data_IF_391459736346
#
_entry.id   IF_391459736346
#
_cell.length_a   1.000
_cell.length_b   1.000
_cell.length_c   1.000
_cell.angle_alpha   90.00
_cell.angle_beta   90.00
_cell.angle_gamma   90.00
#
_symmetry.space_group_name_H-M   'P 1'
#
loop_
_entity.id
_entity.type
_entity.pdbx_description
1 polymer ?
#
# COMPACT_ATOMS: atom_id res chain seq x y z
N UNK A 1 -25.06 -46.22 -108.61
CA UNK A 1 -23.63 -46.90 -108.10
C UNK A 1 -23.09 -46.57 -107.35
N UNK A 2 -23.39 -47.66 -107.04
CA UNK A 2 -21.30 -48.56 -106.08
C UNK A 2 -20.86 -47.64 -105.33
N UNK A 3 -20.56 -48.50 -104.20
CA UNK A 3 -19.89 -49.59 -103.24
C UNK A 3 -20.07 -49.96 -101.92
N UNK A 4 -20.68 -50.96 -101.30
CA UNK A 4 -19.81 -51.82 -100.67
C UNK A 4 -18.02 -51.56 -99.95
N UNK A 5 -18.23 -52.10 -98.30
CA UNK A 5 -18.13 -53.02 -98.06
C UNK A 5 -17.70 -52.83 -96.55
N UNK A 6 -18.28 -53.51 -95.26
CA UNK A 6 -17.71 -54.51 -94.25
C UNK A 6 -16.37 -53.94 -93.22
N UNK A 7 -17.00 -53.73 -92.24
CA UNK A 7 -16.09 -54.28 -90.96
C UNK A 7 -14.64 -54.32 -90.72
N UNK A 8 -14.38 -54.05 -89.40
CA UNK A 8 -14.09 -54.64 -88.29
C UNK A 8 -13.91 -54.10 -86.93
N UNK A 9 -14.11 -55.10 -86.25
CA UNK A 9 -13.59 -54.33 -84.51
C UNK A 9 -12.58 -54.40 -83.68
N UNK A 10 -12.68 -53.45 -82.80
CA UNK A 10 -11.15 -53.88 -81.97
C UNK A 10 -11.98 -52.78 -80.90
N UNK A 11 -12.03 -54.00 -79.83
CA UNK A 11 -12.18 -53.79 -78.20
C UNK A 11 -11.13 -52.79 -77.47
N UNK A 12 -10.97 -51.56 -76.88
CA UNK A 12 -10.18 -51.22 -75.95
C UNK A 12 -10.53 -50.64 -74.69
N UNK A 13 -11.11 -51.16 -73.52
CA UNK A 13 -12.15 -50.56 -72.65
C UNK A 13 -10.76 -49.58 -71.78
N UNK A 14 -10.92 -48.49 -71.58
CA UNK A 14 -10.22 -47.84 -70.71
C UNK A 14 -11.20 -46.78 -69.63
N UNK A 15 -11.37 -47.38 -68.37
CA UNK A 15 -11.91 -47.06 -67.38
C UNK A 15 -10.94 -45.55 -66.42
N UNK A 16 -11.17 -44.32 -66.63
CA UNK A 16 -10.12 -43.59 -65.83
C UNK A 16 -11.41 -42.32 -65.19
N UNK A 17 -11.71 -42.86 -64.04
CA UNK A 17 -11.70 -42.45 -62.96
C UNK A 17 -11.72 -40.32 -63.03
N UNK A 18 -13.35 -40.11 -62.61
CA UNK A 18 -13.67 -38.50 -62.45
C UNK A 18 -13.07 -37.94 -61.20
N UNK A 19 -11.80 -37.33 -61.09
CA UNK A 19 -11.50 -36.84 -60.39
C UNK A 19 -11.96 -35.67 -60.24
N UNK A 20 -13.27 -35.91 -58.98
CA UNK A 20 -13.52 -34.29 -58.30
C UNK A 20 -12.69 -33.99 -57.60
N UNK A 21 -12.21 -32.98 -57.68
CA UNK A 21 -11.11 -31.91 -57.36
C UNK A 21 -12.36 -31.42 -55.67
N UNK A 22 -11.97 -32.06 -54.76
CA UNK A 22 -12.17 -31.02 -53.18
C UNK A 22 -11.82 -30.09 -53.30
N UNK A 23 -11.79 -29.15 -53.50
CA UNK A 23 -11.10 -27.92 -52.60
C UNK A 23 -11.71 -28.04 -51.17
N UNK A 24 -10.63 -28.67 -50.31
CA UNK A 24 -11.24 -27.96 -49.07
C UNK A 24 -10.76 -26.77 -48.38
N UNK A 25 -11.82 -26.28 -48.65
CA UNK A 25 -11.53 -25.06 -47.93
C UNK A 25 -11.56 -25.40 -45.81
N UNK A 26 -10.23 -25.05 -45.94
CA UNK A 26 -9.64 -24.98 -44.34
C UNK A 26 -9.98 -23.80 -44.02
N UNK A 27 -11.37 -23.80 -43.42
CA UNK A 27 -11.86 -23.01 -42.55
C UNK A 27 -11.50 -22.95 -41.16
N UNK A 28 -10.39 -22.27 -41.79
CA UNK A 28 -9.73 -21.63 -39.68
C UNK A 28 -10.88 -21.41 -38.97
N UNK A 29 -10.60 -22.44 -38.22
CA UNK A 29 -11.57 -22.03 -37.11
C UNK A 29 -11.77 -20.59 -36.53
N UNK A 30 -12.68 -19.89 -36.46
CA UNK A 30 -12.89 -18.90 -35.98
C UNK A 30 -12.42 -19.19 -34.26
N UNK A 31 -11.17 -18.85 -33.51
CA UNK A 31 -10.73 -18.61 -32.92
C UNK A 31 -12.25 -17.96 -32.18
N UNK A 32 -13.00 -18.58 -31.28
CA UNK A 32 -14.03 -17.57 -30.18
C UNK A 32 -12.60 -16.44 -29.74
N UNK A 33 -13.01 -15.30 -29.57
CA UNK A 33 -12.36 -14.59 -29.04
C UNK A 33 -11.78 -15.17 -27.52
N UNK A 34 -10.63 -15.43 -27.21
CA UNK A 34 -10.07 -16.06 -25.72
C UNK A 34 -10.34 -15.18 -24.80
N UNK A 35 -10.96 -15.27 -23.61
CA UNK A 35 -10.71 -14.21 -22.78
C UNK A 35 -9.37 -13.65 -22.32
N UNK A 36 -9.28 -12.24 -22.40
CA UNK A 36 -8.38 -11.98 -22.02
C UNK A 36 -8.24 -11.04 -20.68
N UNK A 37 -7.03 -11.05 -20.18
CA UNK A 37 -6.89 -9.93 -18.84
C UNK A 37 -7.80 -8.76 -18.39
N UNK A 38 -7.66 -7.63 -19.71
CA UNK A 38 -9.47 -6.74 -19.86
C UNK A 38 -10.54 -6.91 -19.44
N UNK A 39 -10.75 -8.21 -20.45
CA UNK A 39 -11.91 -9.01 -20.07
C UNK A 39 -11.97 -9.47 -18.58
N UNK A 40 -11.25 -9.77 -17.93
CA UNK A 40 -11.34 -10.48 -16.56
C UNK A 40 -11.49 -9.25 -16.05
N UNK A 41 -10.46 -8.15 -15.83
CA UNK A 41 -10.79 -7.20 -15.02
C UNK A 41 -12.37 -6.03 -15.19
N UNK A 42 -12.26 -6.22 -16.25
CA UNK A 42 -13.79 -5.10 -16.65
C UNK A 42 -13.23 -3.57 -16.07
N UNK A 43 -14.63 -3.04 -16.72
CA UNK A 43 -15.23 -1.46 -16.51
C UNK A 43 -15.28 -0.77 -15.04
N UNK A 44 -15.33 -1.92 -13.97
CA UNK A 44 -15.63 -1.86 -12.69
C UNK A 44 -14.82 -2.07 -11.76
N UNK A 45 -14.89 -2.17 -10.41
CA UNK A 45 -13.99 -2.76 -9.51
C UNK A 45 -14.37 -3.85 -8.95
N UNK A 46 -15.42 -4.96 -9.68
CA UNK A 46 -15.85 -6.26 -9.07
C UNK A 46 -15.49 -6.65 -10.81
N UNK A 47 -14.63 -7.74 -11.37
CA UNK A 47 -15.06 -8.71 -11.75
C UNK A 47 -16.06 -9.16 -12.65
N UNK A 48 -16.57 -9.20 -13.68
CA UNK A 48 -17.12 -9.76 -14.25
C UNK A 48 -17.33 -11.49 -14.45
N UNK A 49 -15.85 -11.75 -14.20
CA UNK A 49 -15.68 -13.08 -14.31
C UNK A 49 -15.42 -13.83 -13.09
N UNK A 50 -16.10 -12.73 -11.99
CA UNK A 50 -15.73 -13.62 -10.27
C UNK A 50 -16.59 -14.67 -10.22
N UNK A 51 -15.95 -15.68 -9.59
CA UNK A 51 -16.50 -17.06 -9.72
C UNK A 51 -16.45 -18.02 -11.05
N UNK A 52 -16.26 -17.41 -12.00
CA UNK A 52 -15.89 -17.88 -13.28
C UNK A 52 -14.66 -18.45 -13.36
N UNK A 53 -14.60 -20.27 -14.02
CA UNK A 53 -13.53 -21.11 -14.66
C UNK A 53 -13.20 -19.55 -15.96
N UNK A 54 -11.73 -19.62 -16.37
CA UNK A 54 -11.10 -19.08 -17.35
C UNK A 54 -10.01 -19.39 -17.57
N UNK A 55 -9.72 -20.39 -19.04
CA UNK A 55 -9.02 -21.05 -19.94
C UNK A 55 -7.61 -20.29 -20.74
N UNK A 56 -6.72 -20.65 -20.60
CA UNK A 56 -5.82 -20.34 -21.60
C UNK A 56 -5.68 -18.51 -21.51
N UNK A 57 -5.47 -18.08 -20.55
CA UNK A 57 -5.20 -16.83 -20.57
C UNK A 57 -4.10 -16.36 -20.62
N UNK A 58 -3.71 -15.64 -21.95
CA UNK A 58 -2.04 -15.37 -22.28
C UNK A 58 -1.76 -14.03 -21.51
N UNK A 59 -0.71 -13.94 -21.25
CA UNK A 59 0.13 -12.75 -20.57
C UNK A 59 1.80 -13.10 -20.27
N UNK A 60 2.19 -12.21 -20.06
CA UNK A 60 3.94 -12.08 -20.04
C UNK A 60 4.13 -11.71 -18.51
N UNK A 61 4.89 -12.83 -17.40
CA UNK A 61 5.12 -12.49 -16.33
C UNK A 61 5.77 -10.81 -15.88
N UNK A 62 5.58 -10.13 -15.20
CA UNK A 62 5.84 -9.05 -14.67
C UNK A 62 6.48 -8.87 -13.06
N UNK A 63 5.87 -9.34 -12.86
CA UNK A 63 6.79 -9.73 -11.18
C UNK A 63 6.20 -10.98 -10.61
N UNK A 64 7.21 -12.02 -9.52
CA UNK A 64 7.01 -12.78 -8.89
C UNK A 64 7.48 -12.36 -7.27
N UNK A 65 5.92 -13.18 -6.51
CA UNK A 65 5.93 -12.93 -4.66
C UNK A 65 6.14 -14.33 -4.70
N UNK A 66 7.39 -13.85 -4.07
CA UNK A 66 7.78 -16.04 -3.65
C UNK A 66 7.77 -16.13 -2.47
N UNK A 67 7.36 -14.63 -1.40
CA UNK A 67 7.42 -15.00 -0.02
C UNK A 67 5.88 -14.10 0.58
N UNK A 68 6.00 -14.48 1.80
CA UNK A 68 4.65 -14.22 2.62
C UNK A 68 3.77 -15.04 2.26
N UNK A 69 2.26 -15.07 2.88
CA UNK A 69 1.37 -15.72 2.65
C UNK A 69 0.59 -15.60 1.09
N UNK A 70 0.71 -14.59 0.51
CA UNK A 70 -0.12 -14.16 -0.74
C UNK A 70 0.90 -14.52 -2.00
N UNK A 71 1.74 -16.03 -1.68
CA UNK A 71 2.54 -16.17 -3.00
C UNK A 71 1.72 -16.56 -4.49
N UNK A 72 2.36 -16.09 -5.74
CA UNK A 72 2.00 -15.82 -6.58
C UNK A 72 2.97 -15.02 -7.78
N UNK A 73 2.07 -14.93 -8.62
CA UNK A 73 2.49 -13.53 -9.47
C UNK A 73 2.15 -12.84 -10.97
N UNK A 74 2.67 -11.87 -11.17
CA UNK A 74 1.68 -11.11 -11.90
C UNK A 74 1.72 -11.34 -13.28
N UNK A 75 1.31 -10.82 -13.98
CA UNK A 75 1.47 -11.16 -15.48
C UNK A 75 0.00 -9.98 -16.38
N UNK A 76 0.70 -9.67 -17.47
CA UNK A 76 0.28 -8.93 -18.18
C UNK A 76 0.03 -8.68 -19.24
N UNK A 77 -0.98 -8.73 -20.05
CA UNK A 77 -1.28 -8.68 -21.70
C UNK A 77 -0.82 -7.73 -22.65
N UNK A 78 -0.63 -8.80 -23.65
CA UNK A 78 0.50 -7.96 -24.32
C UNK A 78 -0.15 -7.34 -25.74
N UNK A 79 -1.36 -7.57 -26.14
CA UNK A 79 -2.05 -7.08 -26.82
C UNK A 79 -3.29 -6.20 -26.07
N UNK A 80 -3.11 -5.19 -25.50
CA UNK A 80 -4.09 -4.43 -24.94
C UNK A 80 -5.09 -3.90 -25.86
N UNK A 81 -6.07 -3.58 -25.14
CA UNK A 81 -6.97 -2.77 -25.73
C UNK A 81 -6.66 -1.37 -25.78
N UNK A 82 -8.01 -0.31 -25.76
CA UNK A 82 -8.14 1.00 -26.41
C UNK A 82 -8.80 1.57 -24.49
N UNK A 83 -9.56 0.89 -23.27
CA UNK A 83 -10.19 1.43 -23.18
C UNK A 83 -9.31 1.86 -21.69
N UNK A 84 -8.72 3.20 -21.41
CA UNK A 84 -8.31 3.31 -19.65
C UNK A 84 -9.40 2.89 -18.60
N UNK A 85 -10.06 2.33 -18.53
CA UNK A 85 -10.96 2.00 -17.69
C UNK A 85 -10.68 0.34 -17.14
N UNK A 86 -10.06 -0.36 -18.05
CA UNK A 86 -9.93 -1.87 -18.06
C UNK A 86 -8.11 -2.29 -17.80
N UNK A 87 -7.88 -3.10 -16.70
CA UNK A 87 -6.79 -3.37 -16.29
C UNK A 87 -5.93 -4.33 -17.48
N UNK A 88 -4.84 -3.74 -17.65
CA UNK A 88 -4.01 -4.92 -18.24
C UNK A 88 -2.94 -6.48 -17.32
N UNK A 89 -3.28 -6.20 -16.56
CA UNK A 89 -2.45 -6.93 -15.62
C UNK A 89 -3.31 -7.68 -14.53
N UNK A 90 -3.07 -8.84 -14.15
CA UNK A 90 -3.86 -10.01 -13.04
C UNK A 90 -3.38 -10.77 -12.13
N UNK A 91 -3.06 -10.40 -10.76
CA UNK A 91 -2.41 -11.44 -9.99
C UNK A 91 -2.81 -12.72 -10.16
N UNK A 92 -1.75 -13.70 -10.06
CA UNK A 92 -2.12 -15.25 -10.18
C UNK A 92 -1.56 -15.69 -9.03
N UNK A 93 -2.68 -16.37 -7.80
CA UNK A 93 -2.46 -16.64 -7.01
C UNK A 93 -2.24 -17.91 -6.71
N UNK A 94 -0.86 -18.55 -6.25
CA UNK A 94 -0.38 -20.00 -6.28
C UNK A 94 -0.40 -20.83 -5.04
N UNK A 95 -0.70 -19.91 -3.86
CA UNK A 95 -0.18 -20.66 -2.46
C UNK A 95 1.02 -20.86 -2.21
N UNK A 96 1.73 -20.96 -3.25
CA UNK A 96 3.36 -21.76 -3.11
C UNK A 96 4.31 -21.25 -3.96
N UNK A 97 5.43 -21.24 -3.78
CA UNK A 97 6.36 -20.53 -4.34
C UNK A 97 5.64 -20.79 -5.85
N UNK A 98 6.38 -19.82 -6.86
CA UNK A 98 5.32 -19.34 -8.31
C UNK A 98 6.98 -20.54 -8.78
N UNK A 99 6.88 -21.05 -10.10
CA UNK A 99 7.49 -21.59 -11.13
C UNK A 99 7.78 -21.05 -12.15
N UNK A 100 7.27 -19.76 -12.02
CA UNK A 100 7.73 -18.99 -13.83
C UNK A 100 8.74 -17.60 -13.14
N UNK A 101 9.66 -17.01 -14.02
CA UNK A 101 10.18 -15.99 -13.87
C UNK A 101 9.49 -14.79 -14.62
N UNK A 102 10.52 -13.47 -14.22
CA UNK A 102 9.90 -11.97 -15.34
C UNK A 102 10.38 -12.33 -16.86
N UNK A 103 9.10 -12.01 -17.47
CA UNK A 103 9.50 -12.19 -18.92
C UNK A 103 9.22 -13.24 -19.19
N UNK A 104 8.82 -14.60 -18.32
CA UNK A 104 7.99 -16.08 -19.17
C UNK A 104 6.62 -15.41 -19.93
N UNK A 105 6.72 -16.05 -21.24
CA UNK A 105 5.08 -15.76 -21.25
C UNK A 105 4.07 -17.17 -20.84
N UNK A 106 3.24 -16.80 -20.80
CA UNK A 106 2.31 -17.87 -20.16
C UNK A 106 0.56 -17.63 -20.74
N UNK A 107 0.17 -19.55 -20.30
CA UNK A 107 -0.94 -19.09 -20.28
C UNK A 107 -1.54 -19.66 -18.85
N UNK A 108 -2.47 -19.39 -18.23
CA UNK A 108 -3.15 -18.95 -17.24
C UNK A 108 -4.65 -20.25 -17.06
N UNK A 109 -5.22 -20.91 -16.70
CA UNK A 109 -6.12 -21.34 -16.59
C UNK A 109 -6.56 -21.46 -15.35
N UNK A 110 -7.70 -20.84 -14.80
CA UNK A 110 -7.84 -20.65 -12.99
C UNK A 110 -8.97 -20.30 -12.75
N UNK A 111 -9.54 -19.97 -11.86
CA UNK A 111 -10.84 -19.18 -10.66
C UNK A 111 -10.72 -17.87 -10.92
N UNK A 112 -11.44 -17.21 -11.68
CA UNK A 112 -11.36 -16.11 -10.94
C UNK A 112 -11.71 -15.48 -10.04
N UNK A 113 -11.56 -14.61 -8.72
CA UNK A 113 -12.10 -14.42 -7.61
C UNK A 113 -11.82 -12.89 -7.15
N UNK A 114 -12.88 -12.09 -6.75
CA UNK A 114 -12.31 -10.96 -5.69
C UNK A 114 -11.64 -11.37 -4.19
N UNK A 115 -10.21 -11.23 -4.07
CA UNK A 115 -9.67 -10.97 -2.94
C UNK A 115 -9.87 -9.77 -2.07
N UNK A 116 -10.28 -9.65 -0.80
CA UNK A 116 -10.29 -8.61 -0.04
C UNK A 116 -9.13 -8.41 0.91
N UNK A 117 -8.15 -7.82 0.88
CA UNK A 117 -6.94 -7.80 1.87
C UNK A 117 -7.73 -7.32 2.89
N UNK A 118 -7.19 -7.95 4.08
CA UNK A 118 -7.58 -8.11 5.53
C UNK A 118 -9.46 -8.08 5.69
N UNK A 119 -9.68 -9.08 4.75
CA UNK A 119 -10.70 -9.65 5.00
C UNK A 119 -11.84 -8.94 4.47
N UNK A 120 -13.73 -9.25 4.09
CA UNK A 120 -14.91 -8.43 3.57
C UNK A 120 -15.51 -7.33 5.10
N UNK A 121 -15.00 -7.78 6.10
CA UNK A 121 -15.69 -6.70 7.21
C UNK A 121 -14.64 -5.29 7.14
N UNK A 122 -13.18 -5.62 6.41
CA UNK A 122 -12.36 -4.58 6.88
C UNK A 122 -12.61 -3.19 5.72
N UNK A 123 -13.50 -2.95 4.71
CA UNK A 123 -14.18 -1.91 4.06
C UNK A 123 -13.34 -1.57 2.77
N UNK A 124 -12.40 -2.67 3.02
CA UNK A 124 -11.36 -2.63 1.94
C UNK A 124 -11.83 -3.00 0.30
N UNK A 125 -11.11 -2.16 -0.98
CA UNK A 125 -11.11 -2.59 -2.03
C UNK A 125 -10.69 -4.12 -2.05
N UNK A 126 -11.45 -5.55 -3.28
CA UNK A 126 -11.18 -6.30 -3.51
C UNK A 126 -9.98 -5.96 -4.79
N UNK A 127 -9.23 -7.11 -4.78
CA UNK A 127 -8.30 -7.17 -6.07
C UNK A 127 -9.01 -8.67 -6.78
N UNK A 128 -9.04 -8.65 -8.02
CA UNK A 128 -8.85 -9.44 -9.47
C UNK A 128 -7.45 -10.63 -9.10
N UNK A 129 -7.90 -11.41 -8.48
CA UNK A 129 -6.98 -12.40 -9.07
C UNK A 129 -7.39 -13.87 -9.39
N UNK A 130 -6.53 -14.37 -10.16
CA UNK A 130 -7.01 -15.67 -10.43
C UNK A 130 -6.15 -16.62 -9.93
N UNK A 131 -6.96 -17.45 -9.17
CA UNK A 131 -7.03 -18.87 -7.93
C UNK A 131 -7.02 -20.17 -8.81
N UNK A 132 -6.29 -20.82 -7.89
CA UNK A 132 -6.00 -22.58 -8.40
C UNK A 132 -5.33 -22.59 -10.00
N UNK A 133 -4.59 -21.96 -10.08
CA UNK A 133 -3.71 -21.73 -11.85
C UNK A 133 -3.45 -22.87 -11.89
N UNK A 134 -3.98 -23.37 -13.12
CA UNK A 134 -2.83 -24.23 -14.47
C UNK A 134 -1.91 -23.18 -15.03
N UNK A 135 -0.48 -23.22 -14.52
CA UNK A 135 0.59 -22.41 -15.58
C UNK A 135 0.91 -22.83 -16.38
N UNK A 136 0.81 -23.12 -17.41
CA UNK A 136 1.84 -23.62 -19.05
C UNK A 136 2.78 -22.21 -19.13
N UNK A 137 4.06 -22.16 -19.24
CA UNK A 137 5.28 -21.23 -19.65
C UNK A 137 5.50 -21.69 -21.76
N UNK A 138 4.80 -20.90 -22.25
CA UNK A 138 5.16 -21.36 -23.81
C UNK A 138 6.19 -20.28 -23.97
N UNK A 139 7.30 -19.85 -23.05
CA UNK A 139 8.40 -19.15 -23.74
C UNK A 139 9.17 -18.47 -22.02
N UNK A 140 10.34 -18.29 -22.76
CA UNK A 140 10.87 -17.31 -21.56
C UNK A 140 11.87 -16.15 -22.22
N UNK A 141 11.93 -15.23 -21.34
CA UNK A 141 13.31 -14.27 -21.91
C UNK A 141 12.70 -13.37 -22.63
N UNK A 142 11.13 -13.43 -22.42
CA UNK A 142 10.65 -12.01 -23.34
C UNK A 142 10.30 -10.74 -23.17
N UNK A 143 10.52 -9.45 -23.49
CA UNK A 143 10.69 -8.33 -22.84
C UNK A 143 8.91 -8.16 -22.00
N UNK A 144 9.17 -7.57 -21.23
CA UNK A 144 8.16 -7.44 -20.00
C UNK A 144 7.23 -5.89 -20.83
N UNK A 145 6.30 -5.77 -20.79
CA UNK A 145 5.00 -5.15 -21.02
C UNK A 145 5.64 -3.71 -20.62
N UNK A 146 6.03 -2.69 -21.27
CA UNK A 146 6.22 -1.19 -20.65
C UNK A 146 5.17 -0.46 -19.79
N UNK A 147 6.18 -0.14 -18.59
CA UNK A 147 5.61 0.58 -17.11
C UNK A 147 4.56 1.48 -17.56
N UNK A 148 4.01 1.69 -16.92
CA UNK A 148 2.96 2.79 -17.29
C UNK A 148 3.03 3.91 -16.03
N UNK A 149 3.32 5.17 -16.72
CA UNK A 149 4.23 6.44 -16.48
C UNK A 149 2.57 6.88 -15.43
N UNK A 150 3.06 6.84 -13.83
CA UNK A 150 2.27 7.67 -13.04
C UNK A 150 2.94 8.37 -12.57
N UNK A 151 2.30 9.58 -12.56
CA UNK A 151 2.50 11.29 -12.58
C UNK A 151 1.79 12.21 -11.73
N UNK A 152 2.11 13.12 -11.67
CA UNK A 152 0.91 14.38 -11.01
C UNK A 152 0.08 14.64 -12.03
N UNK A 153 0.65 14.67 -14.14
CA UNK A 153 -0.44 14.63 -14.70
C UNK A 153 -1.64 13.90 -14.62
N UNK A 154 -1.13 12.10 -14.64
CA UNK A 154 -2.19 11.08 -15.20
C UNK A 154 -2.87 10.81 -13.58
N UNK A 155 -2.68 11.09 -12.21
CA UNK A 155 -3.82 11.03 -11.56
C UNK A 155 -4.53 12.29 -11.02
N UNK A 156 -5.73 11.97 -10.78
CA UNK A 156 -6.56 13.45 -10.88
C UNK A 156 -6.45 13.67 -9.61
N UNK A 157 -7.16 14.80 -9.44
CA UNK A 157 -7.38 15.33 -8.01
C UNK A 157 -8.41 15.04 -7.42
N UNK A 158 -9.92 14.94 -7.99
CA UNK A 158 -10.91 14.07 -6.98
C UNK A 158 -10.17 12.94 -6.46
N UNK A 159 -10.31 12.78 -4.99
CA UNK A 159 -10.08 11.16 -4.79
C UNK A 159 -10.85 10.17 -5.46
N UNK A 160 -12.62 9.76 -4.92
CA UNK A 160 -13.73 8.79 -5.24
C UNK A 160 -14.63 9.34 -5.56
N UNK A 161 -15.64 8.80 -6.23
CA UNK A 161 -16.87 9.36 -6.92
C UNK A 161 -17.86 9.31 -5.26
N UNK A 162 -19.04 9.98 -5.43
CA UNK A 162 -19.91 9.58 -4.45
C UNK A 162 -19.76 7.95 -4.38
N UNK A 163 -20.31 7.62 -3.57
CA UNK A 163 -21.15 6.17 -3.77
C UNK A 163 -22.26 6.12 -4.14
N UNK A 164 -22.89 4.59 -4.17
CA UNK A 164 -24.43 4.57 -4.71
C UNK A 164 -24.94 4.56 -3.41
N UNK A 165 -26.03 5.25 -3.36
CA UNK A 165 -27.01 4.87 -1.93
C UNK A 165 -27.61 4.10 -1.62
N UNK A 166 -28.52 2.95 -2.83
CA UNK A 166 -28.76 2.19 -2.82
C UNK A 166 -28.18 1.07 -2.48
N UNK A 167 -26.76 0.90 -2.69
CA UNK A 167 -25.35 -0.05 -2.19
C UNK A 167 -24.74 0.63 -0.80
N UNK A 168 -25.31 1.18 -0.04
CA UNK A 168 -24.72 1.78 1.78
C UNK A 168 -23.44 2.28 1.01
N UNK A 169 -23.49 3.33 -0.14
CA UNK A 169 -22.62 4.00 -0.09
C UNK A 169 -21.29 3.41 -0.85
N UNK A 170 -21.57 2.42 -1.67
CA UNK A 170 -19.95 1.19 -2.12
C UNK A 170 -20.07 1.80 -3.35
N UNK A 171 -18.49 1.90 -4.01
CA UNK A 171 -18.55 2.43 -4.90
C UNK A 171 -18.01 1.26 -6.53
N UNK A 172 -18.58 -0.01 -6.13
CA UNK A 172 -17.61 -1.11 -6.39
C UNK A 172 -18.70 -1.50 -7.76
N UNK A 173 -19.83 -1.06 -8.17
CA UNK A 173 -20.68 -1.59 -9.17
C UNK A 173 -20.77 -0.43 -10.29
N UNK A 174 -19.49 0.71 -9.54
CA UNK A 174 -19.78 1.84 -10.67
C UNK A 174 -19.01 2.02 -11.33
N UNK A 175 -19.04 2.22 -12.56
CA UNK A 175 -18.04 2.26 -14.07
C UNK A 175 -16.80 3.03 -13.56
N UNK A 176 -15.97 2.84 -14.06
CA UNK A 176 -14.23 3.36 -13.46
C UNK A 176 -14.56 4.96 -14.67
N UNK A 177 -14.07 5.77 -13.64
CA UNK A 177 -13.72 7.05 -14.48
C UNK A 177 -12.08 7.42 -13.85
N UNK A 178 -11.00 6.78 -14.50
CA UNK A 178 -9.67 6.92 -14.63
C UNK A 178 -9.26 8.42 -14.78
N UNK A 179 -9.76 9.19 -15.77
CA UNK A 179 -9.52 10.67 -15.73
C UNK A 179 -10.68 11.32 -15.29
N UNK A 180 -11.29 11.26 -14.11
CA UNK A 180 -11.70 12.11 -13.28
C UNK A 180 -11.46 11.39 -11.52
N UNK A 181 -11.23 10.84 -11.02
CA UNK A 181 -10.67 10.01 -10.04
C UNK A 181 -10.20 9.32 -9.64
N UNK A 182 -9.20 10.24 -8.59
CA UNK A 182 -8.24 9.06 -8.02
C UNK A 182 -7.71 7.21 -8.27
N UNK A 183 -9.32 6.81 -7.61
CA UNK A 183 -9.20 6.04 -6.94
C UNK A 183 -9.34 4.79 -7.86
N UNK A 184 -10.07 5.75 -9.27
CA UNK A 184 -10.55 5.18 -10.53
C UNK A 184 -9.42 5.06 -11.12
N UNK A 185 -8.59 6.11 -11.13
CA UNK A 185 -7.61 5.40 -12.04
C UNK A 185 -6.48 4.56 -11.62
N UNK A 186 -5.85 4.51 -10.12
CA UNK A 186 -5.44 3.40 -9.86
C UNK A 186 -5.66 1.79 -10.09
N UNK A 187 -7.19 1.65 -9.86
CA UNK A 187 -7.93 0.92 -9.81
C UNK A 187 -7.59 -0.18 -11.55
N UNK A 188 -7.66 1.42 -12.48
CA UNK A 188 -7.86 0.58 -14.21
C UNK A 188 -6.31 0.16 -14.70
N UNK A 189 -5.35 0.35 -13.13
CA UNK A 189 -4.16 -0.02 -13.72
C UNK A 189 -3.62 -1.31 -12.42
N UNK A 190 -4.55 -1.73 -11.79
CA UNK A 190 -4.97 -2.94 -10.71
C UNK A 190 -3.61 -4.15 -11.42
N UNK A 191 -2.74 -4.38 -10.76
CA UNK A 191 -1.64 -5.50 -11.52
C UNK A 191 -0.69 -5.34 -12.62
N UNK A 192 -1.14 -3.72 -13.34
CA UNK A 192 0.04 -3.91 -14.74
C UNK A 192 1.04 -3.29 -13.75
N UNK A 193 2.46 -3.41 -14.51
CA UNK A 193 3.74 -2.94 -14.14
C UNK A 193 3.50 -1.41 -14.09
N UNK A 194 3.81 -0.55 -13.15
CA UNK A 194 3.84 0.86 -13.10
C UNK A 194 5.02 1.56 -13.02
N UNK A 195 5.30 2.79 -13.06
CA UNK A 195 6.34 3.56 -12.87
C UNK A 195 6.12 4.78 -11.96
N UNK A 196 7.13 5.17 -11.79
CA UNK A 196 7.07 6.76 -10.97
C UNK A 196 8.87 7.22 -11.29
N UNK A 197 9.18 8.41 -11.33
CA UNK A 197 10.09 8.94 -11.51
C UNK A 197 10.82 10.34 -10.99
N UNK A 198 11.51 10.45 -9.70
CA UNK A 198 12.13 11.63 -9.44
C UNK A 198 11.56 11.79 -8.00
N UNK A 199 10.80 10.43 -7.28
CA UNK A 199 9.73 10.72 -6.54
C UNK A 199 10.03 10.89 -5.05
N UNK A 200 9.40 12.67 -4.35
CA UNK A 200 9.96 12.75 -3.02
C UNK A 200 9.16 11.57 -2.17
N UNK A 201 10.15 11.11 -1.09
CA UNK A 201 10.16 10.22 0.28
C UNK A 201 9.29 10.87 1.09
N UNK A 202 7.64 10.94 1.80
CA UNK A 202 6.85 11.56 2.58
C UNK A 202 6.24 10.46 3.62
N UNK A 203 6.93 9.78 3.46
CA UNK A 203 7.04 8.52 4.44
C UNK A 203 8.26 7.91 4.65
N UNK A 204 8.87 7.67 5.45
CA UNK A 204 10.22 7.43 6.14
C UNK A 204 10.02 5.63 5.54
N UNK A 205 11.41 5.03 5.22
CA UNK A 205 11.31 3.52 5.27
C UNK A 205 10.89 2.52 6.45
N UNK A 206 10.18 1.56 6.30
CA UNK A 206 9.76 1.09 7.96
C UNK A 206 10.15 -0.69 8.17
N UNK A 207 10.24 -1.25 8.72
CA UNK A 207 10.58 -2.51 9.08
C UNK A 207 10.51 -3.81 8.18
N UNK A 208 9.29 -3.55 8.03
CA UNK A 208 8.43 -4.13 6.23
C UNK A 208 8.81 -3.76 5.26
N UNK A 209 9.81 -3.09 4.80
CA UNK A 209 10.23 -2.79 3.57
C UNK A 209 9.28 -1.79 2.45
N UNK A 210 8.86 -0.82 3.04
CA UNK A 210 7.95 -0.41 2.76
C UNK A 210 8.55 1.38 2.62
N UNK A 211 8.04 2.37 2.04
CA UNK A 211 8.31 3.81 2.47
C UNK A 211 7.18 4.58 1.50
N UNK A 212 6.67 5.68 1.61
CA UNK A 212 5.82 6.64 0.91
C UNK A 212 6.26 7.79 -0.01
N UNK A 213 5.79 7.49 -1.67
CA UNK A 213 6.28 9.26 -2.38
C UNK A 213 5.13 9.89 -2.62
N UNK A 214 5.26 10.84 -3.27
CA UNK A 214 4.19 11.55 -3.50
C UNK A 214 4.76 12.06 -5.26
N UNK A 215 3.85 11.51 -6.29
CA UNK A 215 4.22 11.75 -7.35
C UNK A 215 3.56 13.04 -7.98
N UNK A 216 2.81 13.92 -7.11
CA UNK A 216 2.66 15.10 -6.67
C UNK A 216 3.34 16.17 -5.59
N UNK A 217 3.86 16.60 -5.99
CA UNK A 217 5.51 17.33 -5.39
C UNK A 217 4.62 18.30 -4.92
N UNK A 218 3.92 19.03 -5.90
CA UNK A 218 3.38 20.41 -4.96
C UNK A 218 1.72 20.19 -4.05
N UNK A 219 0.85 18.96 -4.44
CA UNK A 219 -0.23 18.46 -3.44
C UNK A 219 -0.18 18.55 -2.04
N UNK A 220 -0.19 19.69 -1.21
CA UNK A 220 -0.34 20.05 0.19
C UNK A 220 1.48 19.76 0.83
N UNK A 221 2.56 19.91 0.46
CA UNK A 221 3.73 19.51 0.84
C UNK A 221 4.07 20.56 2.00
N UNK A 222 4.83 19.64 3.50
CA UNK A 222 5.01 20.74 4.45
C UNK A 222 6.84 21.50 4.22
N UNK A 223 7.11 21.87 5.27
CA UNK A 223 8.37 22.87 5.06
C UNK A 223 9.77 21.44 5.18
N UNK A 224 9.25 20.50 5.47
CA UNK A 224 10.39 19.34 5.87
C UNK A 224 9.72 18.20 4.76
N UNK A 225 9.29 18.65 3.27
CA UNK A 225 9.20 17.75 2.45
C UNK A 225 7.96 16.69 2.31
N UNK A 226 7.24 16.45 3.97
CA UNK A 226 6.46 15.28 3.96
C UNK A 226 4.85 16.18 3.40
N UNK A 227 4.24 15.43 3.22
CA UNK A 227 2.74 15.70 3.50
C UNK A 227 1.62 15.92 4.25
N UNK A 228 1.15 17.07 4.07
CA UNK A 228 0.07 17.54 5.11
C UNK A 228 -1.42 16.78 4.96
N UNK A 229 -1.56 15.27 5.72
CA UNK A 229 -2.91 15.18 6.02
C UNK A 229 -4.18 16.42 6.15
N UNK A 230 -4.92 17.39 5.60
CA UNK A 230 -5.90 18.03 6.09
C UNK A 230 -7.00 17.60 6.26
N UNK A 231 -7.89 16.91 5.99
CA UNK A 231 -8.85 16.57 6.52
C UNK A 231 -9.26 14.67 5.76
N UNK A 232 -10.55 14.48 6.20
CA UNK A 232 -10.90 13.12 5.72
C UNK A 232 -11.61 13.01 4.43
N UNK A 233 -11.77 14.58 3.99
CA UNK A 233 -12.47 14.27 2.81
C UNK A 233 -11.15 15.44 1.63
N UNK A 234 -10.05 15.53 1.64
CA UNK A 234 -8.93 15.86 1.55
C UNK A 234 -7.40 15.17 1.03
N UNK A 235 -8.09 13.61 1.16
CA UNK A 235 -6.91 12.94 0.55
C UNK A 235 -5.83 13.31 -0.40
N UNK A 236 -4.66 12.92 -0.24
CA UNK A 236 -3.48 13.13 -1.13
C UNK A 236 -3.61 12.45 -2.16
N UNK A 237 -4.04 12.74 -2.93
CA UNK A 237 -4.37 11.76 -4.22
C UNK A 237 -2.99 11.36 -4.95
N UNK A 238 -1.76 11.92 -4.59
CA UNK A 238 -0.74 11.42 -5.47
C UNK A 238 0.45 10.85 -4.36
N UNK A 239 -0.20 10.25 -3.64
CA UNK A 239 0.55 9.45 -2.23
C UNK A 239 0.27 8.73 -2.75
N UNK A 240 1.75 7.47 -2.99
CA UNK A 240 1.67 6.00 -3.39
C UNK A 240 3.14 5.33 -2.49
N UNK A 241 2.21 3.88 -1.84
CA UNK A 241 3.34 3.30 -1.41
C UNK A 241 4.48 2.74 -2.18
N UNK A 242 5.26 2.69 -1.79
CA UNK A 242 6.12 1.74 -2.80
C UNK A 242 6.83 0.55 -1.34
N UNK A 243 6.66 -0.53 -2.07
CA UNK A 243 6.93 -1.55 -1.11
C UNK A 243 8.16 -2.67 -2.15
N UNK A 244 8.91 -3.22 -1.74
CA UNK A 244 10.20 -4.25 -2.34
C UNK A 244 9.49 -5.20 -2.54
N UNK A 245 9.43 -5.93 -3.56
CA UNK A 245 9.85 -7.10 -4.56
C UNK A 245 10.80 -8.06 -4.17
N UNK A 246 12.11 -7.13 -4.04
CA UNK A 246 13.00 -7.33 -4.14
C UNK A 246 13.83 -8.03 -2.26
N UNK A 247 14.90 -8.08 -2.21
CA UNK A 247 15.82 -8.20 -0.51
C UNK A 247 15.32 -7.09 -0.19
N UNK A 248 15.12 -7.52 1.17
CA UNK A 248 15.05 -6.73 2.24
C UNK A 248 16.73 -5.27 2.51
N UNK A 249 17.51 -6.26 2.32
CA UNK A 249 18.60 -5.50 2.15
C UNK A 249 19.20 -4.49 1.21
N UNK A 250 18.26 -4.42 -0.01
CA UNK A 250 18.26 -3.72 -0.85
C UNK A 250 17.69 -2.47 -0.99
N UNK A 251 16.65 -2.64 -0.05
CA UNK A 251 15.61 -1.49 0.27
C UNK A 251 15.96 -0.43 0.98
N UNK A 252 15.93 0.91 0.36
CA UNK A 252 17.09 2.03 0.84
C UNK A 252 16.25 2.42 2.00
N UNK A 253 17.30 3.03 3.02
CA UNK A 253 16.55 3.30 4.70
C UNK A 253 16.66 5.26 3.85
N UNK A 254 15.33 4.97 3.37
CA UNK A 254 14.78 6.58 2.94
C UNK A 254 13.61 7.49 4.47
N UNK A 255 13.96 8.74 4.69
CA UNK A 255 13.73 9.41 5.02
C UNK A 255 12.54 10.50 4.61
N UNK A 256 11.86 10.73 5.55
CA UNK A 256 11.00 12.16 4.59
C UNK A 256 11.98 13.02 4.03
N UNK A 257 11.80 14.08 2.76
CA UNK A 257 12.23 14.78 2.12
C UNK A 257 13.32 14.28 1.33
N UNK A 258 14.05 13.16 1.36
CA UNK A 258 14.55 12.36 0.55
C UNK A 258 13.39 12.18 -0.84
N UNK A 259 14.58 11.80 -1.86
CA UNK A 259 14.46 11.47 -3.25
C UNK A 259 14.45 10.35 -3.50
N UNK A 260 13.66 9.07 -4.46
CA UNK A 260 14.06 8.48 -5.23
C UNK A 260 14.48 9.13 -6.61
N UNK A 261 15.77 9.08 -6.96
CA UNK A 261 16.10 9.40 -8.61
C UNK A 261 15.93 8.10 -9.31
N UNK A 262 15.75 8.77 -10.48
CA UNK A 262 15.13 7.87 -11.63
C UNK A 262 13.69 6.95 -11.67
N UNK A 263 13.83 5.79 -12.22
CA UNK A 263 12.82 4.79 -12.01
C UNK A 263 12.58 4.01 -10.97
N UNK A 264 11.30 4.05 -9.96
CA UNK A 264 10.95 3.27 -9.58
C UNK A 264 9.71 2.62 -10.21
N UNK A 265 9.89 1.21 -9.90
CA UNK A 265 8.94 0.52 -11.09
C UNK A 265 8.47 -0.58 -10.55
N UNK A 266 6.98 -2.03 -11.16
CA UNK A 266 6.95 -2.62 -10.73
C UNK A 266 5.57 -2.66 -10.58
N UNK A 267 4.94 -3.81 -10.34
CA UNK A 267 3.04 -4.41 -10.18
C UNK A 267 2.51 -2.73 -9.47
N UNK A 268 0.95 -2.60 -9.63
CA UNK A 268 0.36 -2.20 -8.70
C UNK A 268 -0.11 -3.25 -8.22
N UNK A 269 -0.26 -3.07 -7.05
CA UNK A 269 -1.17 -3.92 -5.91
C UNK A 269 -1.96 -2.93 -5.13
N UNK A 270 -2.46 -4.17 -4.09
CA UNK A 270 -3.75 -3.17 -2.97
C UNK A 270 -3.66 -3.92 -1.81
N UNK A 271 -3.06 -3.09 -0.56
CA UNK A 271 -2.54 -3.91 0.64
C UNK A 271 -4.24 -3.99 1.36
N UNK A 272 -3.94 -4.56 2.90
CA UNK A 272 -5.11 -5.08 3.82
C UNK A 272 -4.46 -3.31 4.65
N UNK A 273 -4.17 -2.56 4.62
CA UNK A 273 -3.78 -1.42 4.88
C UNK A 273 -4.46 -0.42 4.20
N UNK A 274 -4.65 -0.77 3.28
CA UNK A 274 -5.82 0.32 2.39
C UNK A 274 -4.76 1.41 1.49
N UNK A 275 -5.40 1.48 0.23
CA UNK A 275 -4.69 2.17 -0.74
C UNK A 275 -3.89 1.47 -1.79
N UNK A 276 -3.41 1.76 -2.81
CA UNK A 276 -2.58 1.30 -3.92
C UNK A 276 -0.93 1.35 -3.61
N UNK A 277 -0.43 0.38 -3.92
CA UNK A 277 0.63 0.28 -3.92
C UNK A 277 2.12 -0.08 -4.71
N UNK A 278 2.89 0.58 -5.05
CA UNK A 278 3.74 -0.11 -6.15
C UNK A 278 4.78 -1.03 -5.71
N UNK A 279 4.77 -2.58 -5.53
CA UNK A 279 5.29 -3.79 -5.31
C UNK A 279 6.74 -3.54 -6.36
N UNK A 280 7.65 -2.92 -6.28
CA UNK A 280 8.95 -2.50 -6.78
C UNK A 280 9.87 -3.65 -7.06
N UNK A 281 10.28 -4.02 -8.44
CA UNK A 281 11.16 -4.73 -8.58
C UNK A 281 13.05 -4.05 -9.21
N UNK A 282 12.04 -2.67 -9.29
CA UNK A 282 13.50 -1.95 -9.98
C UNK A 282 13.30 -0.42 -8.66
N UNK A 283 14.04 -0.08 -8.19
CA UNK A 283 14.10 1.16 -7.23
C UNK A 283 14.76 2.26 -7.26
N UNK A 284 14.13 3.16 -7.82
CA UNK A 284 15.42 4.69 -7.86
C UNK A 284 16.24 4.86 -6.94
N UNK A 285 17.56 5.34 -7.30
CA UNK A 285 18.47 5.36 -6.46
C UNK A 285 18.47 7.11 -5.05
N UNK A 286 18.25 5.90 -3.88
CA UNK A 286 18.25 7.45 -2.76
C UNK A 286 19.07 8.57 -2.55
N UNK A 287 18.85 9.75 -3.17
CA UNK A 287 19.69 11.22 -2.46
C UNK A 287 18.69 11.46 -1.29
N UNK A 288 19.81 12.24 -0.55
CA UNK A 288 19.64 12.37 1.03
C UNK A 288 18.68 14.19 0.91
N UNK A 289 17.83 14.36 1.41
CA UNK A 289 17.42 15.53 1.25
C UNK A 289 17.79 16.51 2.65
N UNK A 290 18.50 15.71 3.56
CA UNK A 290 19.60 16.53 4.66
C UNK A 290 18.49 17.35 5.42
N UNK A 291 17.95 16.91 5.67
CA UNK A 291 16.78 16.97 7.07
C UNK A 291 17.72 16.17 8.47
N UNK A 292 17.87 16.93 9.50
CA UNK A 292 18.26 16.63 10.69
C UNK A 292 17.64 17.30 11.71
N UNK A 293 17.15 16.60 12.77
CA UNK A 293 16.42 16.94 14.03
C UNK A 293 16.57 18.03 14.78
N UNK A 294 15.10 18.83 14.72
CA UNK A 294 15.48 19.90 14.62
C UNK A 294 15.44 20.19 16.51
N UNK A 295 16.03 21.24 16.97
CA UNK A 295 16.56 21.96 18.09
C UNK A 295 16.45 23.28 18.81
N UNK A 296 15.88 23.52 19.94
CA UNK A 296 15.51 24.75 19.81
C UNK A 296 16.73 25.08 21.06
N UNK A 297 16.46 26.72 21.39
CA UNK A 297 17.45 27.47 22.22
C UNK A 297 17.03 27.36 23.46
N UNK A 298 17.94 27.31 24.81
CA UNK A 298 17.43 26.74 26.08
C UNK A 298 16.58 28.36 25.93
N UNK A 299 15.74 28.14 27.04
CA UNK A 299 14.70 29.64 27.29
C UNK A 299 15.87 30.44 28.73
N UNK A 300 15.41 31.69 28.42
CA UNK A 300 16.00 32.73 29.55
C UNK A 300 15.19 32.44 30.57
N UNK A 301 16.05 32.72 31.86
CA UNK A 301 15.57 33.01 33.00
C UNK A 301 14.37 34.19 33.24
N UNK A 302 13.68 34.63 32.29
CA UNK A 302 12.60 35.81 31.85
C UNK A 302 11.39 34.58 30.88
N UNK A 303 11.56 33.45 30.82
CA UNK A 303 10.82 33.19 29.61
C UNK A 303 10.58 31.54 30.31
N UNK A 304 9.15 30.99 30.14
CA UNK A 304 8.85 29.57 30.78
C UNK A 304 9.11 28.86 29.07
N UNK A 305 9.43 27.48 29.15
CA UNK A 305 9.75 26.74 28.05
C UNK A 305 8.97 25.66 28.36
N UNK A 306 7.62 26.06 27.46
CA UNK A 306 6.67 24.42 27.56
C UNK A 306 6.93 23.89 26.02
N UNK A 307 7.15 22.26 26.38
CA UNK A 307 6.71 21.52 25.35
C UNK A 307 5.81 20.44 25.22
N UNK A 308 5.14 19.74 23.90
CA UNK A 308 4.11 18.30 24.17
C UNK A 308 5.06 17.49 23.41
N UNK A 309 5.38 16.22 23.92
CA UNK A 309 5.97 15.36 23.28
C UNK A 309 5.39 14.13 23.44
N UNK A 310 5.14 13.41 22.42
CA UNK A 310 5.14 12.09 22.18
C UNK A 310 5.75 11.05 22.27
N UNK A 311 5.85 10.12 23.54
CA UNK A 311 7.05 9.18 23.99
C UNK A 311 6.22 7.59 23.30
N UNK A 312 5.27 7.55 22.55
CA UNK A 312 4.70 6.22 21.57
C UNK A 312 4.81 5.10 22.24
N UNK A 313 3.61 4.97 23.51
CA UNK A 313 3.28 3.50 24.14
C UNK A 313 3.98 3.50 25.03
N UNK A 314 4.98 4.52 25.93
CA UNK A 314 6.55 3.96 26.58
C UNK A 314 6.00 2.95 27.30
N UNK A 315 6.80 2.06 28.20
CA UNK A 315 6.35 1.41 29.06
C UNK A 315 7.56 0.64 29.89
N UNK A 316 8.34 0.29 30.59
CA UNK A 316 9.34 -0.40 31.38
C UNK A 316 10.11 -1.17 30.74
N UNK A 317 9.73 -1.81 29.87
CA UNK A 317 10.73 -2.40 28.91
C UNK A 317 10.73 -1.93 27.56
N UNK A 318 10.77 -1.07 27.32
CA UNK A 318 11.35 0.08 26.02
C UNK A 318 12.64 0.02 26.16
N UNK A 319 13.30 0.08 25.04
CA UNK A 319 14.50 0.46 24.77
C UNK A 319 15.17 2.04 24.50
N UNK A 320 13.77 2.78 24.29
CA UNK A 320 13.81 4.52 23.79
C UNK A 320 14.16 5.12 24.97
N UNK A 321 14.03 4.67 26.42
CA UNK A 321 14.41 6.22 27.07
C UNK A 321 15.54 7.02 26.93
N UNK A 322 16.50 6.49 26.55
CA UNK A 322 17.96 7.18 26.22
C UNK A 322 17.48 8.01 25.47
N UNK A 323 16.92 7.82 23.89
CA UNK A 323 16.40 8.47 23.22
C UNK A 323 15.60 9.78 23.35
N UNK A 324 14.66 9.07 24.01
CA UNK A 324 13.46 10.27 24.04
C UNK A 324 13.99 11.35 25.78
N UNK A 325 15.24 10.80 26.58
CA UNK A 325 15.75 11.57 27.15
C UNK A 325 16.88 12.70 26.61
N UNK A 326 17.46 12.24 25.60
CA UNK A 326 18.67 12.86 24.44
C UNK A 326 17.55 14.23 24.04
N UNK A 327 16.26 13.73 23.56
CA UNK A 327 15.80 14.48 22.68
C UNK A 327 15.26 15.81 23.41
N UNK A 328 14.63 15.25 24.91
CA UNK A 328 13.89 16.51 25.88
C UNK A 328 15.27 17.25 26.35
N UNK A 329 17.03 16.86 26.79
CA UNK A 329 17.53 17.57 27.47
C UNK A 329 18.14 18.28 26.57
N UNK A 330 19.04 17.75 24.99
CA UNK A 330 19.66 18.14 23.77
C UNK A 330 19.08 19.07 23.04
N UNK A 331 17.96 18.35 22.33
CA UNK A 331 17.05 19.19 21.04
C UNK A 331 15.91 20.02 22.21
N UNK A 332 15.18 19.63 22.83
CA UNK A 332 14.60 20.69 23.22
C UNK A 332 14.32 21.48 24.53
N UNK A 333 16.03 21.53 24.83
CA UNK A 333 16.67 22.03 25.54
C UNK A 333 16.64 22.25 27.34
N UNK A 334 15.70 20.83 27.68
CA UNK A 334 14.95 21.00 29.46
C UNK A 334 13.89 22.44 29.26
N UNK A 335 12.92 21.79 28.94
CA UNK A 335 11.85 22.52 28.84
C UNK A 335 11.46 22.91 30.67
N UNK A 336 10.68 23.81 31.08
CA UNK A 336 10.24 23.88 32.58
C UNK A 336 9.20 23.15 32.69
N UNK A 337 8.23 23.23 31.76
CA UNK A 337 7.41 21.89 31.55
C UNK A 337 7.07 21.11 30.23
N UNK A 338 6.88 19.95 30.62
CA UNK A 338 6.65 18.99 29.53
C UNK A 338 5.70 18.02 29.60
N UNK A 339 4.73 18.24 28.37
CA UNK A 339 2.89 17.17 28.18
C UNK A 339 3.28 16.43 27.58
N UNK A 340 3.41 14.67 28.52
CA UNK A 340 3.99 13.72 27.63
C UNK A 340 2.40 12.65 27.41
N UNK A 341 2.45 12.83 26.01
CA UNK A 341 1.62 12.10 25.31
C UNK A 341 2.08 10.54 25.38
N UNK A 342 1.03 9.60 25.43
CA UNK A 342 1.34 8.22 25.25
C UNK A 342 2.48 7.23 26.10
N UNK A 343 1.51 7.63 27.76
CA UNK A 343 2.42 7.10 28.58
C UNK A 343 1.64 6.17 29.05
N UNK A 344 2.77 4.78 28.87
CA UNK A 344 1.95 3.51 29.25
C UNK A 344 1.92 3.30 30.59
N UNK A 345 1.20 2.06 31.07
CA UNK A 345 1.32 1.12 32.42
C UNK A 345 2.64 0.51 33.01
N UNK A 346 2.70 0.43 33.89
CA UNK A 346 3.78 0.00 34.76
C UNK A 346 4.36 -1.88 33.63
N UNK A 347 3.03 -2.40 33.13
CA UNK A 347 3.21 -3.42 32.95
C UNK A 347 3.03 -3.38 31.09
N UNK A 348 3.30 -2.44 30.53
CA UNK A 348 3.11 -2.22 29.31
C UNK A 348 1.79 -3.06 28.72
N UNK A 349 1.91 -3.69 27.47
CA UNK A 349 0.79 -4.47 27.12
C UNK A 349 0.24 -5.23 28.18
N UNK A 350 0.42 -6.11 28.71
CA UNK A 350 -0.36 -7.03 29.76
C UNK A 350 -1.57 -6.45 30.33
N UNK A 351 -2.49 -7.41 29.92
CA UNK A 351 -3.41 -7.75 30.05
C UNK A 351 -3.83 -7.76 31.59
N UNK A 352 -4.01 -7.40 32.77
CA UNK A 352 -4.19 -7.69 34.11
C UNK A 352 -4.64 -6.76 34.97
N UNK A 353 -5.36 -5.44 34.49
CA UNK A 353 -5.97 -4.31 35.36
C UNK A 353 -5.15 -3.10 35.91
N UNK A 354 -3.49 -3.41 35.69
CA UNK A 354 -2.91 -2.50 36.15
C UNK A 354 -3.06 -1.06 35.25
N UNK A 355 -3.27 -0.04 36.12
CA UNK A 355 -3.34 1.07 35.50
C UNK A 355 -2.30 2.26 35.73
N UNK A 356 -1.33 1.64 36.70
CA UNK A 356 -0.55 2.92 37.05
C UNK A 356 0.97 3.43 36.55
N UNK A 357 1.59 4.37 36.35
CA UNK A 357 2.80 4.65 35.22
C UNK A 357 3.99 5.00 35.79
N UNK A 358 3.88 5.26 37.77
CA UNK A 358 4.76 5.71 38.10
C UNK A 358 6.09 5.07 37.93
N UNK A 359 6.54 3.70 37.52
CA UNK A 359 7.42 3.17 37.52
C UNK A 359 8.11 3.44 35.76
N UNK A 360 6.79 3.90 34.81
CA UNK A 360 7.39 4.10 33.92
C UNK A 360 7.69 5.67 33.40
N UNK A 361 7.37 6.46 34.68
CA UNK A 361 7.44 7.78 34.09
C UNK A 361 8.83 7.99 34.90
N UNK A 362 8.79 7.20 36.04
CA UNK A 362 10.25 7.21 36.88
C UNK A 362 11.26 7.14 36.18
N UNK A 363 11.21 5.87 35.45
CA UNK A 363 12.62 5.36 34.62
C UNK A 363 12.59 6.44 33.37
N UNK A 364 11.75 7.42 32.70
CA UNK A 364 11.80 8.43 32.31
C UNK A 364 12.55 9.60 32.98
N UNK A 365 12.18 10.16 33.97
CA UNK A 365 12.58 11.31 34.72
C UNK A 365 14.29 10.60 34.95
N UNK A 366 14.64 9.42 35.01
CA UNK A 366 15.55 8.88 36.04
C UNK A 366 16.79 9.08 34.55
N UNK A 367 16.46 8.88 33.47
CA UNK A 367 16.67 8.70 32.19
C UNK A 367 17.12 10.10 31.87
N UNK A 368 16.34 11.45 32.14
CA UNK A 368 16.58 12.90 31.66
C UNK A 368 17.76 13.18 32.58
N UNK A 369 17.43 12.66 33.81
CA UNK A 369 18.89 13.29 34.63
C UNK A 369 19.84 12.06 33.96
N UNK A 370 20.27 10.95 33.98
CA UNK A 370 21.20 10.75 33.40
C UNK A 370 21.85 11.51 32.07
N UNK A 371 21.15 11.99 31.23
CA UNK A 371 21.75 12.58 30.01
C UNK A 371 21.95 13.86 30.36
N UNK A 372 21.82 14.29 31.76
CA UNK A 372 22.14 15.85 32.10
C UNK A 372 21.43 16.79 32.45
N UNK A 373 19.83 16.71 32.13
CA UNK A 373 18.77 17.16 32.53
C UNK A 373 18.05 17.50 34.07
N UNK A 374 17.34 18.19 34.11
CA UNK A 374 16.47 18.19 35.53
C UNK A 374 16.06 17.10 35.97
N UNK A 375 15.81 17.42 37.43
CA UNK A 375 14.99 15.79 38.15
C UNK A 375 13.68 16.70 37.95
N UNK A 376 12.77 16.51 36.74
CA UNK A 376 11.09 17.11 37.09
C UNK A 376 10.28 15.86 37.79
N UNK A 377 9.62 16.72 38.25
CA UNK A 377 8.15 15.84 38.89
C UNK A 377 7.33 16.05 38.19
N UNK A 378 6.19 14.87 38.52
CA UNK A 378 4.85 15.00 37.65
C UNK A 378 4.00 14.96 38.68
N UNK A 379 2.80 14.47 37.37
CA UNK A 379 1.24 14.74 37.41
C UNK A 379 0.64 14.01 36.31
N UNK A 380 -0.26 12.86 36.78
CA UNK A 380 -1.30 12.41 36.04
C UNK A 380 -2.65 11.66 36.92
N UNK A 381 -3.25 11.29 35.63
CA UNK A 381 -4.66 10.64 35.82
C UNK A 381 -4.11 9.38 35.58
N UNK A 382 -4.43 8.08 36.55
CA UNK A 382 -4.80 6.91 35.91
C UNK A 382 -6.04 6.82 35.13
N UNK A 383 -6.17 6.08 34.16
CA UNK A 383 -7.10 6.20 33.13
C UNK A 383 -8.09 4.41 33.61
N UNK A 384 -9.14 4.91 33.40
CA UNK A 384 -10.03 3.23 33.44
C UNK A 384 -9.36 2.18 32.72
N UNK A 385 -9.36 1.07 33.16
CA UNK A 385 -8.91 -0.25 32.49
C UNK A 385 -9.64 -0.35 31.78
N UNK A 386 -9.04 -0.57 30.46
CA UNK A 386 -9.93 -0.69 28.88
C UNK A 386 -10.59 0.19 28.00
N UNK A 387 -10.68 1.40 28.70
CA UNK A 387 -11.87 2.54 28.56
C UNK A 387 -10.89 3.99 27.72
N UNK A 388 -9.63 3.83 27.97
CA UNK A 388 -8.46 5.04 27.54
C UNK A 388 -7.52 4.28 26.32
N UNK A 389 -7.56 4.96 25.24
CA UNK A 389 -7.06 4.05 24.10
C UNK A 389 -5.43 3.50 24.27
N UNK A 390 -4.98 3.36 22.84
CA UNK A 390 -3.89 2.84 22.74
C UNK A 390 -3.64 1.33 22.11
N UNK A 391 -2.53 0.79 22.77
CA UNK A 391 -1.99 -0.62 22.36
C UNK A 391 -2.85 -1.79 22.97
N UNK A 392 -3.66 -2.45 22.41
CA UNK A 392 -4.30 -3.39 23.00
C UNK A 392 -3.93 -3.71 23.89
N UNK A 393 -4.56 -4.08 25.39
CA UNK A 393 -4.23 -4.19 27.26
C UNK A 393 -3.60 -3.59 27.78
N UNK A 394 -3.19 -2.10 26.93
CA UNK A 394 -2.65 -1.33 28.13
C UNK A 394 -3.51 0.13 28.32
N UNK A 395 -3.31 0.71 29.11
CA UNK A 395 -4.13 2.04 29.14
C UNK A 395 -3.17 3.15 29.03
N UNK A 396 -3.43 4.24 28.40
CA UNK A 396 -2.03 5.09 27.67
C UNK A 396 -2.86 6.34 28.36
N UNK A 397 -1.66 7.46 28.93
CA UNK A 397 -2.08 8.76 29.47
C UNK A 397 -1.32 10.12 28.95
N UNK A 398 -2.00 11.20 29.43
CA UNK A 398 -1.20 12.56 29.20
C UNK A 398 -0.62 11.97 30.87
N UNK A 399 0.87 12.58 30.83
CA UNK A 399 1.31 12.97 32.02
C UNK A 399 2.32 14.32 31.70
N UNK A 400 2.33 14.97 33.08
CA UNK A 400 3.07 16.67 33.13
C UNK A 400 4.19 16.24 33.69
N UNK A 401 5.23 16.51 33.49
CA UNK A 401 6.22 16.96 33.99
C UNK A 401 6.72 18.23 33.53
N UNK A 402 7.23 18.71 35.47
CA UNK A 402 7.53 20.14 36.02
C UNK A 402 8.82 20.65 36.54
N UNK A 403 9.64 21.37 36.27
CA UNK A 403 11.12 21.71 37.03
C UNK A 403 10.84 22.04 37.98
N UNK A 404 10.56 21.44 39.27
CA UNK A 404 10.39 22.74 41.07
C UNK A 404 11.47 23.25 40.91
N UNK A 405 12.35 23.71 40.66
CA UNK A 405 13.59 25.15 40.46
C UNK A 405 12.80 26.06 39.27
N UNK A 406 11.90 25.94 38.73
CA UNK A 406 11.40 26.87 38.06
C UNK A 406 10.00 27.07 38.02
N UNK A 407 9.44 25.75 38.39
CA UNK A 407 7.72 26.46 38.62
C UNK A 407 7.31 25.17 39.85
N UNK A 408 6.00 25.84 40.19
CA UNK A 408 5.63 24.79 41.65
C UNK A 408 4.13 24.46 40.92
N UNK A 409 3.35 22.98 41.21
CA UNK A 409 2.36 22.59 40.77
C UNK A 409 1.33 22.98 41.89
N UNK A 410 0.18 23.67 42.45
CA UNK A 410 -0.72 23.79 43.11
C UNK A 410 -1.70 22.64 43.19
N UNK A 411 -1.20 21.60 43.75
CA UNK A 411 -2.07 20.20 44.14
C UNK A 411 -4.17 20.74 44.44
N UNK A 412 -4.88 20.61 43.88
CA UNK A 412 -6.42 20.80 43.93
C UNK A 412 -6.62 18.95 43.97
N UNK A 413 -8.07 19.31 44.90
CA UNK A 413 -8.90 18.18 44.69
C UNK A 413 -9.08 17.26 43.31
N UNK A 414 -8.16 16.57 43.44
CA UNK A 414 -8.14 16.13 41.32
C UNK A 414 -9.36 15.26 41.19
N UNK A 415 -9.42 15.87 40.02
CA UNK A 415 -10.24 14.97 39.07
C UNK A 415 -9.89 13.41 39.42
N UNK A 416 -10.28 12.52 38.59
CA UNK A 416 -9.69 10.96 38.23
C UNK A 416 -10.89 11.03 36.89
N UNK A 417 -10.09 9.73 36.45
CA UNK A 417 -10.87 9.12 34.79
C UNK A 417 -12.27 9.28 34.77
N UNK A 418 -13.22 9.62 35.97
CA UNK A 418 -14.93 8.90 36.16
C UNK A 418 -15.14 10.15 36.43
N UNK A 419 -14.06 11.42 37.58
CA UNK A 419 -14.77 12.89 38.25
C UNK A 419 -14.31 14.04 37.99
N UNK A 420 -14.81 14.48 36.78
CA UNK A 420 -14.43 15.78 36.24
C UNK A 420 -14.57 16.85 37.72
N UNK A 421 -13.32 17.90 37.38
CA UNK A 421 -13.09 18.81 38.08
C UNK A 421 -14.03 20.05 37.56
N UNK A 422 -14.65 20.75 38.49
CA UNK A 422 -15.06 22.31 38.18
C UNK A 422 -14.25 23.42 38.00
N UNK A 423 -14.35 23.98 36.65
CA UNK A 423 -14.05 25.61 36.51
C UNK A 423 -14.41 26.67 37.44
N UNK A 424 -13.46 27.27 38.75
CA UNK A 424 -13.65 28.63 39.48
C UNK A 424 -13.13 30.01 39.11
N UNK A 425 -13.74 30.59 38.25
CA UNK A 425 -13.86 32.00 37.88
C UNK A 425 -13.19 32.63 39.35
N UNK A 426 -12.17 32.61 39.14
CA UNK A 426 -11.30 33.90 40.61
C UNK A 426 -11.44 35.03 39.71
N UNK A 427 -12.07 36.00 40.63
CA UNK A 427 -12.10 37.48 40.11
C UNK A 427 -10.78 37.82 40.26
#
# INVERSE_FOLDING_TARGET
MASKSSARLAALTVAAVCSAASTVVLTSPAHADSVRIHDIQGTTRLSPYAGKQVTDVAGTVTGVRGYGSSRGFWMQDTRPDADPATSEGVFVFTSSTPKVAVGDAVTVSGTVSEYVPGGTSSGNQSVTEITRPTVTVVSSGNPVPAATTVSARSVPRAYTPAGDPAANGSVDALPLRPAKYALDYYESLEGMNVRVADARVVGASDPYTELWVTVKPWENPNRRGGTVYGSYDAQNTGRLQIQSLGKPADFPAATVGDTLTGTTAGPLDYNQFGGYTLVASEIGALRSGGIERESTRAQSGRELAVATYNVENLDPSDATFAAHADAIVHHLKSPDIVSLEEIQDNNGATDDGTVAADVTVGKLIDAIVAAGGPRYEWRGIDPVDKADGGEPGGNIRQAFLFNPERVSFTDRAAGDATTATGVAKVR
#
